data_IF_582368381651
#
_entry.id   IF_582368381651
#
_cell.length_a   1.000
_cell.length_b   1.000
_cell.length_c   1.000
_cell.angle_alpha   90.00
_cell.angle_beta   90.00
_cell.angle_gamma   90.00
#
_symmetry.space_group_name_H-M   'P 1'
#
loop_
_entity.id
_entity.type
_entity.pdbx_description
1 polymer ?
#
# COMPACT_ATOMS: atom_id res chain seq x y z
N UNK A 1 -4.69 -75.91 20.34
CA UNK A 1 -4.38 -75.94 21.68
C UNK A 1 -4.78 -74.43 21.60
N UNK A 2 -5.63 -74.01 22.45
CA UNK A 2 -5.74 -73.90 23.91
C UNK A 2 -5.31 -72.83 24.46
N UNK A 3 -5.94 -71.20 24.67
CA UNK A 3 -6.67 -70.87 25.64
C UNK A 3 -5.34 -69.99 26.82
N UNK A 4 -5.75 -69.07 26.61
CA UNK A 4 -5.99 -68.03 28.13
C UNK A 4 -6.14 -67.11 27.79
N UNK A 5 -6.55 -66.01 28.19
CA UNK A 5 -7.76 -65.38 28.93
C UNK A 5 -7.05 -65.22 29.90
N UNK A 6 -7.28 -63.48 30.99
CA UNK A 6 -8.13 -62.75 31.85
C UNK A 6 -7.05 -61.67 31.76
N UNK A 7 -7.61 -60.87 32.66
CA UNK A 7 -8.69 -59.85 32.59
C UNK A 7 -8.55 -58.84 33.67
N UNK A 8 -9.70 -57.77 33.42
CA UNK A 8 -9.67 -56.73 34.92
C UNK A 8 -9.39 -54.93 34.56
N UNK A 9 -10.59 -54.59 34.16
CA UNK A 9 -12.04 -54.02 34.23
C UNK A 9 -11.69 -53.34 35.46
N UNK A 10 -12.01 -51.82 34.97
CA UNK A 10 -13.29 -51.03 36.31
C UNK A 10 -12.91 -49.65 35.36
N UNK A 11 -14.07 -49.50 34.84
CA UNK A 11 -15.20 -48.25 35.03
C UNK A 11 -14.92 -47.68 36.12
N UNK A 12 -15.81 -46.15 35.61
CA UNK A 12 -16.07 -44.79 36.51
C UNK A 12 -15.98 -43.69 35.93
N UNK A 13 -16.45 -43.63 34.81
CA UNK A 13 -16.99 -41.71 35.22
C UNK A 13 -18.48 -41.69 35.39
N UNK A 14 -18.75 -41.16 36.97
CA UNK A 14 -19.77 -40.26 35.97
C UNK A 14 -19.45 -38.54 36.48
N UNK A 15 -19.16 -37.63 35.86
CA UNK A 15 -20.47 -36.15 35.60
C UNK A 15 -20.20 -35.82 37.36
N UNK A 16 -19.88 -34.11 37.10
CA UNK A 16 -20.77 -32.73 37.21
C UNK A 16 -19.48 -31.83 37.29
N UNK A 17 -19.80 -30.80 35.70
CA UNK A 17 -20.31 -29.53 36.35
C UNK A 17 -19.43 -28.35 37.46
N UNK A 18 -18.93 -27.74 36.97
CA UNK A 18 -18.94 -25.87 37.13
C UNK A 18 -17.54 -25.50 36.23
N UNK A 19 -17.74 -24.75 34.95
CA UNK A 19 -18.32 -23.59 34.82
C UNK A 19 -17.05 -22.40 36.05
N UNK A 20 -16.61 -21.64 35.15
CA UNK A 20 -15.83 -20.16 34.98
C UNK A 20 -14.75 -19.71 34.15
N UNK A 21 -15.13 -19.76 32.83
CA UNK A 21 -15.08 -17.98 32.65
C UNK A 21 -13.65 -17.86 32.93
N UNK A 22 -12.57 -17.59 31.79
CA UNK A 22 -11.96 -16.58 31.32
C UNK A 22 -11.79 -16.28 30.31
N UNK A 23 -12.49 -15.53 29.30
CA UNK A 23 -12.60 -15.15 28.07
C UNK A 23 -11.15 -14.28 27.97
N UNK A 24 -10.37 -15.06 26.80
CA UNK A 24 -9.13 -14.04 26.76
C UNK A 24 -9.42 -14.11 25.08
N UNK A 25 -9.84 -12.94 24.92
CA UNK A 25 -9.97 -12.30 23.39
C UNK A 25 -9.40 -12.74 22.31
N UNK A 26 -10.97 -13.62 21.46
CA UNK A 26 -9.99 -13.68 19.92
C UNK A 26 -9.32 -12.52 19.29
N UNK A 27 -7.87 -12.52 19.09
CA UNK A 27 -7.66 -11.51 18.25
C UNK A 27 -8.47 -11.14 17.18
N UNK A 28 -8.88 -10.16 17.08
CA UNK A 28 -9.64 -8.79 16.36
C UNK A 28 -8.96 -9.28 15.03
N UNK A 29 -9.80 -9.45 13.97
CA UNK A 29 -9.23 -10.11 12.46
C UNK A 29 -8.86 -8.63 11.99
N UNK A 30 -7.29 -8.48 12.23
CA UNK A 30 -7.34 -7.15 11.38
C UNK A 30 -7.56 -6.78 10.25
N UNK A 31 -8.72 -6.21 9.63
CA UNK A 31 -9.46 -5.27 9.07
C UNK A 31 -8.36 -5.00 7.88
N UNK A 32 -7.69 -6.07 7.15
CA UNK A 32 -7.10 -5.91 5.57
C UNK A 32 -7.57 -4.65 4.87
N UNK A 33 -6.84 -3.60 4.57
CA UNK A 33 -7.16 -2.87 3.23
C UNK A 33 -7.14 -3.53 1.95
N UNK A 34 -8.38 -4.04 1.39
CA UNK A 34 -9.38 -4.39 -0.02
C UNK A 34 -8.71 -5.86 0.64
N UNK A 35 -9.94 -6.71 0.62
CA UNK A 35 -9.61 -8.06 0.97
C UNK A 35 -9.51 -9.01 -0.43
N UNK A 36 -8.57 -9.97 -0.17
CA UNK A 36 -8.15 -10.68 -1.51
C UNK A 36 -9.39 -11.22 -1.92
N UNK A 37 -10.60 -11.51 -1.44
CA UNK A 37 -11.94 -12.11 -1.96
C UNK A 37 -12.47 -10.90 -2.91
N UNK A 38 -12.61 -9.47 -2.35
CA UNK A 38 -12.97 -8.42 -3.15
C UNK A 38 -12.55 -8.03 -4.64
N UNK A 39 -10.72 -8.51 -4.52
CA UNK A 39 -10.29 -8.11 -5.58
C UNK A 39 -10.99 -9.55 -6.87
N UNK A 40 -10.93 -10.38 -6.23
CA UNK A 40 -10.90 -11.70 -7.13
C UNK A 40 -12.44 -11.78 -8.31
N UNK A 41 -13.97 -10.86 -6.85
CA UNK A 41 -14.97 -10.40 -7.36
C UNK A 41 -15.27 -9.05 -8.28
N UNK A 42 -14.20 -8.04 -7.77
CA UNK A 42 -14.42 -7.32 -9.01
C UNK A 42 -13.67 -8.00 -10.32
N UNK A 43 -12.35 -8.43 -10.32
CA UNK A 43 -11.75 -8.77 -11.79
C UNK A 43 -12.69 -10.00 -12.43
N UNK A 44 -13.98 -10.51 -11.87
CA UNK A 44 -14.69 -11.35 -12.53
C UNK A 44 -15.82 -10.37 -12.86
N UNK A 45 -16.17 -9.07 -12.66
CA UNK A 45 -17.61 -8.51 -12.79
C UNK A 45 -17.08 -7.37 -14.15
N UNK A 46 -15.60 -7.11 -14.47
CA UNK A 46 -14.85 -6.48 -15.28
C UNK A 46 -14.77 -7.60 -16.37
N UNK A 47 -14.85 -8.70 -16.13
CA UNK A 47 -14.35 -9.81 -16.87
C UNK A 47 -15.73 -9.83 -17.62
N UNK A 48 -16.86 -10.40 -16.84
CA UNK A 48 -18.06 -10.28 -17.47
C UNK A 48 -18.61 -9.10 -18.14
N UNK A 49 -18.17 -7.76 -17.85
CA UNK A 49 -18.56 -6.92 -18.90
C UNK A 49 -17.66 -6.83 -20.40
N UNK A 50 -16.89 -7.34 -20.76
CA UNK A 50 -15.74 -7.29 -21.44
C UNK A 50 -14.73 -8.50 -21.13
N UNK A 51 -14.69 -9.44 -22.27
CA UNK A 51 -13.03 -10.65 -22.03
C UNK A 51 -11.77 -9.63 -22.20
N UNK A 52 -11.46 -9.48 -21.25
CA UNK A 52 -9.76 -8.85 -20.71
C UNK A 52 -8.88 -9.48 -20.64
N UNK A 53 -7.28 -8.84 -21.12
CA UNK A 53 -5.99 -9.09 -21.09
C UNK A 53 -5.78 -8.65 -19.07
N UNK A 54 -4.88 -9.70 -18.95
CA UNK A 54 -4.40 -9.48 -17.34
C UNK A 54 -3.82 -7.91 -17.28
N UNK A 55 -2.99 -7.18 -18.18
CA UNK A 55 -2.50 -5.69 -18.00
C UNK A 55 -3.61 -4.76 -18.07
N UNK A 56 -4.91 -5.29 -18.77
CA UNK A 56 -5.93 -4.66 -19.14
C UNK A 56 -6.86 -4.54 -17.85
N UNK A 57 -6.68 -5.51 -17.05
CA UNK A 57 -7.67 -5.84 -15.63
C UNK A 57 -6.85 -5.07 -14.53
N UNK A 58 -5.78 -4.83 -14.75
CA UNK A 58 -4.94 -3.92 -13.97
C UNK A 58 -5.37 -2.14 -13.99
N UNK A 59 -5.52 -2.05 -15.00
CA UNK A 59 -6.17 -0.34 -15.63
C UNK A 59 -7.25 -0.40 -15.16
N UNK A 60 -8.33 -1.17 -15.26
CA UNK A 60 -9.48 -1.46 -15.21
C UNK A 60 -10.04 -1.13 -13.95
N UNK A 61 -9.17 -2.05 -13.00
CA UNK A 61 -9.56 -2.26 -11.50
C UNK A 61 -9.02 -0.60 -11.14
N UNK A 62 -8.05 -0.29 -11.55
CA UNK A 62 -7.33 1.22 -10.92
C UNK A 62 -8.41 2.10 -11.30
N UNK A 63 -8.93 2.20 -12.11
CA UNK A 63 -10.11 3.19 -13.05
C UNK A 63 -11.51 3.09 -12.68
N UNK A 64 -12.21 1.84 -12.10
CA UNK A 64 -13.36 1.51 -11.02
C UNK A 64 -12.75 1.99 -9.65
N UNK A 65 -11.73 2.21 -8.86
CA UNK A 65 -11.74 2.12 -7.50
C UNK A 65 -10.88 3.35 -7.61
N UNK A 66 -11.11 4.62 -8.61
CA UNK A 66 -11.15 5.64 -8.96
C UNK A 66 -9.43 6.17 -8.42
N UNK A 67 -8.84 5.27 -8.85
CA UNK A 67 -7.21 5.40 -8.68
C UNK A 67 -6.30 5.13 -7.18
N UNK A 68 -7.66 4.83 -6.70
CA UNK A 68 -7.20 4.53 -5.08
C UNK A 68 -6.33 3.31 -4.58
N UNK A 69 -6.47 2.77 -5.74
CA UNK A 69 -5.67 1.14 -5.85
C UNK A 69 -5.30 0.39 -7.43
N UNK A 70 -4.15 0.45 -7.39
CA UNK A 70 -3.49 -0.20 -8.30
C UNK A 70 -3.11 -1.68 -8.41
N UNK A 71 -3.49 -3.02 -8.38
CA UNK A 71 -3.04 -4.18 -8.11
C UNK A 71 -1.48 -4.44 -8.98
N UNK A 72 -0.93 -4.69 -8.12
CA UNK A 72 0.52 -5.14 -8.66
C UNK A 72 0.22 -6.62 -10.24
N UNK A 73 0.93 -7.04 -10.46
CA UNK A 73 1.09 -8.45 -11.06
C UNK A 73 1.12 -9.50 -10.56
N UNK A 74 1.79 -9.56 -9.47
CA UNK A 74 1.85 -10.92 -8.33
C UNK A 74 0.62 -10.88 -6.94
N UNK A 75 -0.44 -10.04 -7.61
CA UNK A 75 -1.31 -10.00 -6.58
C UNK A 75 -2.87 -10.34 -7.79
N UNK A 76 -2.26 -9.86 -8.62
CA UNK A 76 -3.45 -9.91 -9.50
C UNK A 76 -3.54 -11.76 -10.81
N UNK A 77 -2.46 -11.79 -11.09
CA UNK A 77 -2.23 -13.14 -11.77
C UNK A 77 -2.97 -14.38 -10.90
N UNK A 78 -2.43 -14.32 -9.44
CA UNK A 78 -2.89 -15.20 -8.54
C UNK A 78 -4.03 -15.35 -8.16
N UNK A 79 -4.59 -14.34 -8.19
CA UNK A 79 -6.79 -14.28 -8.28
C UNK A 79 -7.20 -14.61 -9.82
N UNK A 80 -6.30 -14.16 -10.73
CA UNK A 80 -6.67 -14.60 -11.97
C UNK A 80 -6.46 -16.30 -12.03
N UNK A 81 -5.81 -16.85 -11.49
CA UNK A 81 -5.02 -18.70 -11.86
C UNK A 81 -6.30 -18.77 -11.02
N UNK A 82 -6.48 -18.17 -9.75
CA UNK A 82 -7.78 -18.68 -8.75
C UNK A 82 -9.29 -18.65 -9.36
N UNK A 83 -9.61 -17.97 -9.99
CA UNK A 83 -10.76 -17.80 -10.93
C UNK A 83 -10.96 -18.66 -12.00
N UNK A 84 -9.78 -19.19 -12.63
CA UNK A 84 -9.60 -19.95 -13.65
C UNK A 84 -9.84 -21.45 -13.50
N UNK A 85 -8.59 -21.87 -11.92
CA UNK A 85 -8.85 -23.02 -12.05
C UNK A 85 -10.43 -23.14 -10.65
N UNK A 86 -11.10 -22.41 -9.91
CA UNK A 86 -12.80 -22.70 -10.24
C UNK A 86 -13.32 -22.46 -11.04
N UNK A 87 -13.18 -22.81 -12.07
CA UNK A 87 -13.79 -22.68 -13.68
C UNK A 87 -14.62 -21.30 -13.73
N UNK A 88 -14.32 -20.46 -12.97
CA UNK A 88 -15.79 -19.19 -13.51
C UNK A 88 -14.67 -18.25 -14.54
N UNK A 89 -13.81 -18.32 -15.16
CA UNK A 89 -13.46 -17.79 -15.84
C UNK A 89 -12.51 -18.69 -17.16
N UNK A 90 -12.31 -19.00 -18.30
CA UNK A 90 -11.64 -19.11 -18.72
C UNK A 90 -10.72 -18.75 -19.89
N UNK A 91 -9.78 -19.12 -20.42
CA UNK A 91 -8.58 -18.11 -21.31
C UNK A 91 -8.19 -18.99 -22.37
N UNK A 92 -8.54 -17.84 -23.40
CA UNK A 92 -8.35 -18.06 -25.01
C UNK A 92 -7.20 -17.67 -25.22
N UNK A 93 -6.27 -18.27 -25.80
CA UNK A 93 -5.05 -18.20 -26.46
C UNK A 93 -4.79 -17.36 -27.96
N UNK A 94 -4.76 -15.88 -27.69
CA UNK A 94 -4.52 -15.25 -29.26
C UNK A 94 -3.56 -15.12 -29.54
N UNK A 95 -3.55 -14.65 -31.05
CA UNK A 95 -1.80 -14.83 -31.84
C UNK A 95 -1.38 -13.95 -31.01
N UNK A 96 0.03 -14.65 -30.40
CA UNK A 96 1.15 -13.83 -30.13
C UNK A 96 1.06 -14.21 -28.80
N UNK A 97 0.70 -15.25 -28.05
CA UNK A 97 0.35 -16.38 -26.72
C UNK A 97 0.21 -15.19 -25.75
N UNK A 98 -0.59 -14.21 -26.06
CA UNK A 98 -1.04 -13.39 -24.57
C UNK A 98 -2.79 -14.35 -24.51
N UNK A 99 -2.49 -14.28 -23.24
CA UNK A 99 -4.20 -14.88 -22.59
C UNK A 99 -4.80 -13.94 -22.56
N UNK A 100 -6.26 -14.06 -22.94
CA UNK A 100 -7.53 -13.43 -23.02
C UNK A 100 -8.12 -14.10 -21.76
N UNK A 101 -8.99 -13.44 -20.98
CA UNK A 101 -10.11 -14.20 -19.91
C UNK A 101 -11.16 -13.72 -20.36
N UNK A 102 -12.28 -14.67 -20.51
CA UNK A 102 -13.68 -14.65 -20.57
C UNK A 102 -14.21 -15.37 -19.12
N UNK A 103 -15.69 -14.70 -18.67
CA UNK A 103 -16.40 -15.21 -18.01
C UNK A 103 -17.05 -16.87 -18.64
N UNK A 104 -17.41 -17.99 -17.52
CA UNK A 104 -18.71 -19.10 -17.81
C UNK A 104 -19.54 -18.89 -17.28
N UNK A 105 -20.52 -19.79 -17.75
CA UNK A 105 -21.88 -19.87 -17.12
C UNK A 105 -21.37 -19.92 -15.52
N UNK A 106 -20.74 -20.47 -14.97
CA UNK A 106 -20.66 -20.71 -13.68
C UNK A 106 -19.91 -19.68 -13.10
N UNK A 107 -19.30 -18.74 -13.43
CA UNK A 107 -18.88 -17.65 -13.31
C UNK A 107 -19.75 -16.36 -13.41
N UNK A 108 -20.77 -16.48 -14.11
CA UNK A 108 -21.73 -15.68 -14.06
C UNK A 108 -23.27 -16.15 -13.28
N UNK A 109 -22.95 -17.41 -12.85
CA UNK A 109 -24.00 -17.74 -11.60
C UNK A 109 -23.27 -17.32 -10.60
N UNK A 110 -21.84 -17.16 -10.12
CA UNK A 110 -21.33 -16.84 -9.14
C UNK A 110 -21.05 -15.59 -8.71
N UNK A 111 -21.25 -14.54 -9.73
CA UNK A 111 -21.49 -13.00 -10.00
C UNK A 111 -23.03 -13.08 -9.32
N UNK A 112 -23.74 -13.37 -9.95
CA UNK A 112 -25.36 -13.16 -9.37
C UNK A 112 -25.63 -13.34 -8.05
N UNK A 113 -25.06 -14.96 -7.59
CA UNK A 113 -25.25 -15.30 -6.12
C UNK A 113 -24.79 -13.86 -5.29
N UNK A 114 -23.36 -13.20 -5.54
CA UNK A 114 -22.87 -12.44 -4.95
C UNK A 114 -22.47 -10.62 -5.45
N UNK A 115 -23.97 -10.80 -6.12
CA UNK A 115 -24.04 -9.09 -6.77
C UNK A 115 -24.25 -8.11 -5.42
N UNK A 116 -24.72 -8.73 -4.22
CA UNK A 116 -25.02 -7.39 -3.11
C UNK A 116 -23.23 -7.04 -2.37
N UNK A 117 -22.80 -8.07 -2.70
CA UNK A 117 -21.48 -7.61 -2.26
C UNK A 117 -20.54 -7.08 -3.12
N UNK A 118 -20.71 -7.25 -4.46
CA UNK A 118 -20.40 -6.41 -5.50
C UNK A 118 -20.91 -5.02 -5.83
N UNK A 119 -22.15 -4.46 -5.41
CA UNK A 119 -22.88 -3.91 -5.27
C UNK A 119 -22.48 -2.91 -4.30
N UNK A 120 -22.28 -3.33 -2.95
CA UNK A 120 -21.36 -2.49 -1.70
C UNK A 120 -19.88 -1.79 -2.31
N UNK A 121 -19.54 -3.14 -2.64
CA UNK A 121 -18.03 -2.49 -3.20
C UNK A 121 -17.85 -1.73 -4.28
N UNK A 122 -18.05 -1.68 -4.77
CA UNK A 122 -18.77 -0.46 -6.04
C UNK A 122 -19.31 0.86 -5.34
N UNK A 123 -20.30 0.75 -4.80
CA UNK A 123 -20.48 1.68 -3.83
C UNK A 123 -19.39 2.57 -2.87
N UNK A 124 -18.80 1.94 -2.18
CA UNK A 124 -17.76 1.96 -1.32
C UNK A 124 -16.60 2.89 -2.01
N UNK A 125 -16.25 2.45 -3.82
CA UNK A 125 -15.26 3.05 -4.38
C UNK A 125 -15.46 4.05 -4.99
N UNK A 126 -17.14 4.58 -5.20
CA UNK A 126 -17.70 5.37 -5.72
C UNK A 126 -18.28 7.12 -4.83
N UNK A 127 -17.90 6.66 -3.37
CA UNK A 127 -18.64 7.48 -2.73
C UNK A 127 -17.51 8.26 -1.78
N UNK A 128 -16.22 8.21 -2.41
CA UNK A 128 -15.16 8.95 -1.91
C UNK A 128 -15.24 10.55 -3.23
N UNK A 129 -14.99 11.39 -2.45
CA UNK A 129 -15.73 12.36 -3.41
C UNK A 129 -14.51 12.20 -4.29
N UNK A 130 -14.45 12.08 -6.01
CA UNK A 130 -13.73 12.70 -6.85
C UNK A 130 -13.75 14.04 -6.97
N UNK A 131 -12.63 14.66 -5.82
CA UNK A 131 -11.76 15.40 -6.09
C UNK A 131 -11.21 15.57 -7.57
N UNK A 132 -11.19 16.50 -8.65
CA UNK A 132 -11.01 16.58 -10.40
C UNK A 132 -9.41 15.94 -10.54
N UNK A 133 -8.78 16.04 -9.15
CA UNK A 133 -7.54 15.69 -9.10
C UNK A 133 -6.38 14.78 -9.87
N UNK A 134 -7.28 13.90 -10.29
CA UNK A 134 -6.47 12.24 -11.51
C UNK A 134 -6.74 12.31 -12.66
N UNK A 135 -7.58 12.94 -12.76
CA UNK A 135 -7.84 12.98 -14.42
C UNK A 135 -7.02 14.01 -15.28
N UNK A 136 -6.50 15.11 -14.30
CA UNK A 136 -5.68 16.09 -15.22
C UNK A 136 -4.20 15.80 -15.08
N UNK A 137 -3.78 14.97 -14.17
CA UNK A 137 -2.62 14.36 -13.63
C UNK A 137 -2.35 13.16 -15.28
N UNK A 138 -3.36 12.49 -15.19
CA UNK A 138 -3.20 11.43 -16.36
C UNK A 138 -3.02 11.94 -17.55
N UNK A 139 -4.26 12.73 -17.97
CA UNK A 139 -4.02 13.92 -19.38
C UNK A 139 -2.79 14.66 -19.39
N UNK A 140 -2.06 14.96 -18.54
CA UNK A 140 -0.91 15.97 -18.65
C UNK A 140 0.64 14.14 -18.67
N UNK A 141 0.18 13.09 -18.07
CA UNK A 141 1.12 11.70 -18.69
C UNK A 141 0.97 11.78 -20.06
N UNK A 142 0.04 11.24 -20.33
CA UNK A 142 -0.94 11.17 -21.88
C UNK A 142 0.25 12.25 -22.54
N UNK A 143 -0.27 13.24 -22.81
CA UNK A 143 0.87 14.42 -23.57
C UNK A 143 1.97 14.29 -23.56
N UNK A 144 2.63 14.30 -22.34
CA UNK A 144 4.37 13.49 -22.14
C UNK A 144 4.68 12.51 -23.07
N UNK A 145 4.05 11.38 -22.60
CA UNK A 145 4.15 10.03 -23.11
C UNK A 145 4.37 10.40 -25.20
N UNK A 146 3.12 11.16 -25.26
CA UNK A 146 2.68 11.42 -27.10
C UNK A 146 3.79 12.18 -27.21
N UNK A 147 4.47 12.92 -26.89
CA UNK A 147 5.72 14.14 -27.04
C UNK A 147 6.90 13.04 -27.30
N UNK A 148 7.05 12.28 -26.49
CA UNK A 148 7.97 11.47 -26.25
C UNK A 148 7.91 10.42 -27.48
N UNK A 149 6.72 9.50 -27.59
CA UNK A 149 6.61 8.63 -28.65
C UNK A 149 6.47 9.45 -29.80
N UNK A 150 6.45 10.36 -30.50
CA UNK A 150 5.93 10.81 -31.97
C UNK A 150 7.40 11.14 -32.51
N UNK A 151 8.53 11.14 -30.99
CA UNK A 151 10.19 11.16 -31.97
C UNK A 151 10.37 10.24 -31.79
N UNK A 152 10.42 8.98 -30.90
CA UNK A 152 11.19 7.95 -31.18
C UNK A 152 11.06 7.39 -32.85
N UNK A 153 9.95 7.37 -33.38
CA UNK A 153 9.86 7.08 -34.87
C UNK A 153 10.49 8.02 -36.08
N UNK A 154 11.39 8.95 -35.64
CA UNK A 154 12.30 9.66 -36.66
C UNK A 154 13.44 9.87 -36.47
N UNK A 155 14.63 8.80 -36.97
CA UNK A 155 15.97 9.14 -37.32
C UNK A 155 16.55 9.20 -35.62
N UNK A 156 17.80 8.66 -35.36
CA UNK A 156 18.57 8.67 -34.51
C UNK A 156 18.48 10.24 -33.40
N UNK A 157 18.34 10.46 -32.57
CA UNK A 157 18.01 11.12 -31.48
C UNK A 157 20.06 11.71 -31.11
N UNK A 158 20.29 12.96 -31.22
CA UNK A 158 21.61 12.87 -30.84
C UNK A 158 21.92 13.33 -29.10
N UNK A 159 22.91 12.26 -28.53
CA UNK A 159 22.82 12.19 -26.86
C UNK A 159 22.78 13.20 -25.64
N UNK A 160 22.89 14.79 -26.81
CA UNK A 160 22.97 15.99 -25.31
C UNK A 160 21.10 16.22 -25.86
N UNK A 161 20.52 15.87 -26.63
CA UNK A 161 19.00 16.02 -26.58
C UNK A 161 18.70 15.30 -25.88
N UNK A 162 18.97 13.64 -26.21
CA UNK A 162 18.58 12.94 -24.77
C UNK A 162 18.64 13.41 -22.78
N UNK A 163 19.80 13.75 -23.53
CA UNK A 163 20.29 14.23 -21.44
C UNK A 163 19.43 15.50 -20.93
N UNK A 164 19.29 16.39 -22.28
CA UNK A 164 18.36 17.73 -21.82
C UNK A 164 16.68 17.34 -22.01
N UNK A 165 16.44 16.29 -22.90
CA UNK A 165 14.86 15.61 -22.12
C UNK A 165 14.88 14.71 -20.63
N UNK A 166 15.81 14.34 -20.16
CA UNK A 166 16.32 14.03 -19.16
C UNK A 166 16.19 14.85 -17.55
N UNK A 167 16.92 16.05 -18.10
CA UNK A 167 17.07 16.94 -16.98
C UNK A 167 15.32 17.51 -17.15
N UNK A 168 14.82 18.17 -18.01
CA UNK A 168 13.63 18.65 -18.08
C UNK A 168 12.42 17.55 -17.21
N UNK A 169 12.99 16.38 -17.26
CA UNK A 169 12.00 15.41 -16.70
C UNK A 169 12.09 15.55 -15.24
N UNK A 170 13.64 15.44 -14.37
CA UNK A 170 13.63 15.43 -13.36
C UNK A 170 13.42 16.32 -12.51
N UNK A 171 13.66 17.88 -13.28
CA UNK A 171 13.19 19.41 -12.68
C UNK A 171 11.57 19.07 -12.63
N UNK A 172 10.41 18.49 -13.26
CA UNK A 172 9.56 18.51 -13.63
C UNK A 172 8.94 17.83 -11.69
N UNK A 173 9.96 16.35 -11.88
CA UNK A 173 9.51 15.28 -10.76
C UNK A 173 9.89 15.79 -9.44
N UNK A 174 10.81 16.58 -9.38
CA UNK A 174 11.57 17.83 -8.31
C UNK A 174 10.19 18.59 -7.78
N UNK A 175 9.53 19.19 -8.47
CA UNK A 175 8.93 20.31 -8.47
C UNK A 175 7.57 19.48 -7.93
N UNK A 176 6.92 18.54 -8.68
CA UNK A 176 5.69 17.47 -8.32
C UNK A 176 6.10 17.35 -6.89
N UNK A 177 7.61 16.66 -6.61
CA UNK A 177 8.11 16.06 -5.11
C UNK A 177 7.65 16.97 -4.08
N UNK A 178 8.37 18.77 -4.06
CA UNK A 178 7.38 19.48 -3.22
C UNK A 178 6.57 19.86 -3.51
N UNK A 179 5.42 19.72 -4.18
CA UNK A 179 4.06 20.15 -3.93
C UNK A 179 3.42 19.13 -2.67
N UNK A 180 3.24 17.85 -3.34
CA UNK A 180 3.53 16.45 -2.57
C UNK A 180 4.17 16.87 -1.23
N UNK A 181 5.04 17.41 -0.88
CA UNK A 181 5.80 17.68 -0.16
C UNK A 181 6.09 18.52 0.65
N UNK A 182 4.82 19.68 0.16
CA UNK A 182 4.79 20.96 0.74
C UNK A 182 3.91 20.91 2.35
N UNK A 183 3.87 21.76 2.96
CA UNK A 183 3.30 21.31 4.22
C UNK A 183 2.00 21.98 4.20
N UNK A 184 0.52 21.01 4.59
CA UNK A 184 -0.79 21.74 4.11
C UNK A 184 -0.25 22.43 5.24
N UNK A 185 -0.19 24.11 5.30
CA UNK A 185 -1.16 24.29 6.09
C UNK A 185 -2.42 24.72 6.43
N UNK A 186 -2.84 23.53 7.32
CA UNK A 186 -4.13 23.55 8.01
C UNK A 186 -4.22 24.72 8.70
N UNK A 187 -4.93 25.70 8.62
CA UNK A 187 -4.74 26.88 9.83
C UNK A 187 -5.51 26.27 11.20
N UNK A 188 -4.29 25.93 11.87
CA UNK A 188 -3.97 25.44 13.36
C UNK A 188 -3.45 24.07 13.58
N UNK A 189 -2.62 23.87 12.22
CA UNK A 189 -1.49 22.57 12.67
C UNK A 189 -0.48 23.26 13.29
N UNK A 190 0.05 22.44 14.12
CA UNK A 190 1.59 22.64 15.22
C UNK A 190 2.52 21.96 14.44
N UNK A 191 4.03 22.81 14.48
CA UNK A 191 5.48 21.65 13.99
C UNK A 191 6.02 21.99 14.96
N UNK A 192 6.81 21.04 15.12
CA UNK A 192 7.98 21.10 16.00
C UNK A 192 9.35 20.85 15.01
N UNK A 193 10.55 21.02 15.48
CA UNK A 193 11.51 20.21 14.53
C UNK A 193 12.59 20.08 16.01
N UNK A 194 13.40 18.93 15.37
CA UNK A 194 14.60 18.66 16.09
C UNK A 194 15.70 18.29 15.29
N UNK A 195 17.17 19.04 15.75
CA UNK A 195 18.20 18.87 15.07
C UNK A 195 19.26 18.52 15.55
N UNK A 196 19.06 17.40 15.40
CA UNK A 196 20.29 15.81 16.41
C UNK A 196 21.92 16.29 15.60
N UNK A 197 22.42 16.32 16.37
CA UNK A 197 24.38 16.40 15.62
C UNK A 197 24.66 14.87 16.13
N UNK A 198 24.90 14.24 14.56
CA UNK A 198 25.18 13.13 14.90
C UNK A 198 25.92 12.71 13.36
N UNK A 199 27.24 11.94 13.13
CA UNK A 199 28.06 11.67 12.09
C UNK A 199 27.11 10.61 11.33
N UNK A 200 26.34 10.43 12.02
CA UNK A 200 25.71 8.81 11.45
C UNK A 200 23.86 9.44 10.91
N UNK A 201 24.13 10.24 10.30
CA UNK A 201 22.34 11.02 10.20
C UNK A 201 21.91 10.37 9.17
N UNK A 202 22.32 9.80 8.05
CA UNK A 202 21.85 8.48 6.77
C UNK A 202 21.62 7.10 7.12
N UNK A 203 22.62 6.61 8.51
CA UNK A 203 22.28 5.38 8.93
C UNK A 203 20.45 5.32 10.08
N UNK A 204 20.23 6.86 10.70
CA UNK A 204 19.10 6.73 11.38
C UNK A 204 18.20 6.88 10.52
N UNK A 205 18.02 7.78 9.36
CA UNK A 205 17.29 7.77 8.26
C UNK A 205 17.01 6.89 7.67
N UNK A 206 17.35 5.73 7.47
CA UNK A 206 16.93 4.43 6.26
C UNK A 206 16.89 3.45 7.61
N UNK A 207 16.93 3.94 9.04
CA UNK A 207 16.70 2.55 9.56
C UNK A 207 14.89 3.30 10.18
N UNK A 208 14.57 4.61 10.18
CA UNK A 208 13.65 4.90 10.80
C UNK A 208 12.39 4.74 9.64
N UNK A 209 13.10 5.21 8.56
CA UNK A 209 12.41 4.70 7.26
C UNK A 209 12.14 3.18 6.86
N UNK A 210 12.87 2.14 6.89
CA UNK A 210 12.70 1.09 7.13
C UNK A 210 11.87 0.01 8.47
N UNK A 211 11.78 0.54 9.49
CA UNK A 211 11.08 0.14 10.76
C UNK A 211 9.51 0.48 9.70
N UNK A 212 9.38 1.84 9.82
CA UNK A 212 8.03 2.50 9.50
C UNK A 212 7.17 1.93 7.76
N UNK A 213 8.11 1.78 6.98
CA UNK A 213 7.28 0.71 5.81
C UNK A 213 6.67 -0.01 5.71
N UNK A 214 7.02 -0.66 6.67
CA UNK A 214 5.88 -1.91 7.08
C UNK A 214 4.33 -1.22 7.72
N UNK A 215 4.11 -0.19 8.09
CA UNK A 215 3.44 -0.36 8.54
C UNK A 215 2.49 1.28 8.07
N UNK A 216 3.45 1.90 6.94
CA UNK A 216 3.09 3.25 6.85
C UNK A 216 3.59 3.15 4.89
N UNK A 217 3.28 3.98 4.23
CA UNK A 217 4.28 4.79 2.48
C UNK A 217 5.40 5.66 3.27
N UNK A 218 6.13 5.13 3.37
CA UNK A 218 7.58 6.00 2.86
C UNK A 218 7.75 6.13 1.63
N UNK A 219 8.12 7.57 1.98
CA UNK A 219 8.86 7.57 0.51
C UNK A 219 10.29 8.51 0.86
N UNK A 220 11.58 7.96 0.19
CA UNK A 220 13.02 7.69 0.87
C UNK A 220 13.58 8.35 -0.32
N UNK A 221 14.43 9.18 -0.31
CA UNK A 221 15.10 9.54 -1.63
C UNK A 221 17.03 9.36 -0.64
N UNK A 222 17.89 9.71 -1.65
CA UNK A 222 19.42 9.46 -0.80
C UNK A 222 19.61 10.24 0.50
N UNK A 223 19.27 11.45 0.98
CA UNK A 223 19.35 12.34 2.00
C UNK A 223 17.96 12.83 2.58
N UNK A 224 17.02 12.21 1.80
CA UNK A 224 15.87 12.63 2.50
C UNK A 224 15.03 11.52 3.37
N UNK A 225 13.71 11.52 3.86
CA UNK A 225 12.70 10.63 4.14
C UNK A 225 11.40 11.06 4.53
N UNK A 226 10.19 10.86 4.19
CA UNK A 226 9.16 11.35 5.00
C UNK A 226 8.03 10.19 4.22
N UNK A 227 7.33 10.23 5.69
CA UNK A 227 6.20 9.36 5.87
C UNK A 227 4.84 9.74 6.86
N UNK A 228 3.83 9.76 6.52
CA UNK A 228 2.74 9.93 7.43
C UNK A 228 1.89 8.76 8.31
N UNK A 229 1.89 9.82 9.08
CA UNK A 229 1.11 9.14 10.41
C UNK A 229 -0.49 9.12 10.25
N UNK A 230 -1.21 8.57 11.26
CA UNK A 230 -2.65 8.68 11.45
C UNK A 230 -2.56 10.24 12.29
N UNK A 231 -1.60 10.62 13.04
CA UNK A 231 -1.54 11.62 14.18
C UNK A 231 -1.09 12.95 13.26
N UNK A 232 -0.04 12.69 12.37
CA UNK A 232 0.73 13.65 11.69
C UNK A 232 1.61 13.27 10.31
N UNK A 233 2.30 13.98 10.35
CA UNK A 233 3.40 14.21 9.26
C UNK A 233 4.59 14.14 9.78
N UNK A 234 5.62 13.29 9.19
CA UNK A 234 7.14 13.47 9.86
C UNK A 234 8.00 13.34 8.42
N UNK A 235 8.85 14.32 8.75
CA UNK A 235 9.81 14.41 7.53
C UNK A 235 11.38 14.39 8.07
N UNK A 236 12.32 13.84 7.28
CA UNK A 236 13.84 13.89 8.20
C UNK A 236 14.46 13.90 6.98
N UNK A 237 15.76 14.89 7.12
CA UNK A 237 17.16 14.77 6.40
C UNK A 237 17.89 14.74 6.83
N UNK A 238 18.48 13.79 6.47
CA UNK A 238 20.13 13.72 6.95
C UNK A 238 21.53 14.44 5.98
N UNK A 239 21.99 15.38 6.81
CA UNK A 239 23.42 16.32 6.39
C UNK A 239 24.15 15.80 7.39
N UNK A 240 25.70 15.97 6.56
CA UNK A 240 26.94 15.82 6.99
C UNK A 240 26.67 16.24 9.10
N UNK A 241 27.01 15.29 9.74
CA UNK A 241 27.13 15.67 10.81
C UNK A 241 25.81 16.15 11.70
N UNK A 242 24.69 15.98 10.66
CA UNK A 242 23.28 17.20 11.39
C UNK A 242 21.90 15.93 10.44
N UNK A 243 21.24 15.07 11.71
CA UNK A 243 20.12 14.86 11.36
C UNK A 243 18.89 15.57 11.51
N UNK A 244 18.03 16.19 10.77
CA UNK A 244 16.92 17.08 11.09
C UNK A 244 15.49 16.14 11.21
N UNK A 245 14.84 16.45 12.24
CA UNK A 245 13.53 15.79 12.05
C UNK A 245 12.38 16.63 12.63
N UNK A 246 11.53 16.71 11.00
CA UNK A 246 10.48 17.43 11.49
C UNK A 246 9.40 16.88 11.49
N UNK A 247 7.95 17.20 12.53
CA UNK A 247 7.11 16.73 12.85
C UNK A 247 6.03 18.20 12.51
N UNK A 248 4.67 17.56 12.29
CA UNK A 248 3.59 18.43 12.00
C UNK A 248 2.22 17.37 12.29
N UNK A 249 1.66 18.30 13.36
CA UNK A 249 0.38 17.61 13.85
C UNK A 249 -0.91 18.26 13.69
N UNK A 250 -1.82 17.82 13.42
CA UNK A 250 -3.06 18.69 13.54
C UNK A 250 -3.88 18.80 15.25
N UNK A 251 -2.67 19.34 16.46
CA UNK A 251 -2.92 19.65 17.68
C UNK A 251 -1.37 19.49 17.91
N UNK A 252 -1.54 19.82 19.55
CA UNK A 252 -0.19 20.40 20.26
C UNK A 252 -0.39 18.38 21.21
N UNK A 253 -1.76 17.96 21.34
CA UNK A 253 -1.21 16.57 22.19
C UNK A 253 -0.95 15.35 21.22
N UNK A 254 -1.11 15.60 20.27
CA UNK A 254 -0.40 15.11 18.89
C UNK A 254 1.00 14.90 18.53
N UNK A 255 1.25 16.46 18.32
CA UNK A 255 2.50 16.75 17.82
C UNK A 255 3.44 15.95 19.84
N UNK A 256 2.94 16.27 20.60
CA UNK A 256 3.57 15.29 21.85
C UNK A 256 3.84 13.88 21.62
N UNK A 257 2.68 13.46 21.57
CA UNK A 257 2.71 11.70 21.14
C UNK A 257 3.51 11.60 20.26
N UNK A 258 3.77 12.34 18.83
CA UNK A 258 5.02 12.11 17.78
C UNK A 258 6.40 12.15 18.64
N UNK A 259 6.43 12.87 19.54
CA UNK A 259 7.67 13.29 19.58
C UNK A 259 8.20 11.84 20.79
N UNK A 260 7.43 11.64 21.46
CA UNK A 260 7.64 10.49 22.53
C UNK A 260 8.05 9.38 21.31
N UNK A 261 7.48 8.81 20.17
CA UNK A 261 7.18 8.00 19.72
C UNK A 261 8.97 7.89 19.14
N UNK A 262 8.84 9.29 18.19
CA UNK A 262 10.20 9.16 17.42
C UNK A 262 11.21 9.25 17.95
N UNK A 263 11.38 9.91 19.78
CA UNK A 263 12.14 10.14 20.02
C UNK A 263 13.00 8.61 20.83
N UNK A 264 11.64 7.47 20.91
CA UNK A 264 11.86 5.94 21.65
C UNK A 264 12.54 5.24 20.55
N UNK A 265 12.34 5.52 19.27
CA UNK A 265 12.71 4.81 17.99
C UNK A 265 14.06 5.15 17.71
N UNK A 266 14.53 6.59 18.13
CA UNK A 266 15.91 6.91 17.52
C UNK A 266 16.71 6.53 18.83
N UNK A 267 16.26 6.47 20.17
CA UNK A 267 16.90 5.35 21.47
C UNK A 267 17.67 4.38 21.62
N UNK A 268 16.07 3.64 20.92
CA UNK A 268 16.80 2.29 20.25
C UNK A 268 17.20 1.94 19.58
N UNK A 269 17.40 3.08 18.26
CA UNK A 269 18.39 2.82 17.36
C UNK A 269 19.59 3.42 17.39
N UNK A 270 20.12 4.38 18.68
CA UNK A 270 21.41 4.31 19.29
C UNK A 270 21.99 3.47 19.97
N UNK A 271 22.15 2.31 19.82
CA UNK A 271 22.64 1.41 20.79
C UNK A 271 23.80 1.75 21.28
N UNK A 272 24.98 2.51 21.09
CA UNK A 272 26.06 2.81 20.47
C UNK A 272 26.23 4.42 21.06
N UNK A 273 25.43 5.22 20.90
CA UNK A 273 25.43 6.93 20.26
C UNK A 273 24.58 7.59 21.28
N UNK A 274 24.57 8.64 22.41
CA UNK A 274 23.75 9.13 22.92
C UNK A 274 23.11 10.66 21.63
N UNK A 275 21.99 10.50 21.55
CA UNK A 275 21.15 11.55 20.68
C UNK A 275 20.78 12.55 21.86
N UNK A 276 21.15 13.91 21.67
CA UNK A 276 20.28 14.74 22.29
C UNK A 276 19.60 15.54 21.15
N UNK A 277 18.18 15.31 21.53
CA UNK A 277 17.19 15.58 21.03
C UNK A 277 16.42 16.56 21.61
N UNK A 278 16.67 17.63 21.06
CA UNK A 278 15.58 18.64 21.94
C UNK A 278 14.49 19.38 20.54
N UNK A 279 13.58 19.23 20.70
CA UNK A 279 12.46 19.65 20.18
C UNK A 279 12.17 20.94 20.27
N UNK A 280 12.19 21.88 19.02
CA UNK A 280 11.93 23.49 18.98
C UNK A 280 10.56 23.71 18.02
N UNK A 281 9.71 24.34 18.91
CA UNK A 281 8.79 25.11 18.18
C UNK A 281 9.21 25.47 16.84
N UNK A 282 8.85 24.60 16.00
CA UNK A 282 8.62 25.01 14.20
C UNK A 282 7.77 26.09 13.16
#
# INVERSE_FOLDING_TARGET
MVQKRRSGAKEGDPNANAAAEDARGKPERRMRAFDYGELRLLLLAIIAQQPSHGYELIHAVNERLGGTYKPSPGVLYPALTWLYDRGYTEIDLEKGGRKRYSITAEGNDFLSANKAAIDMLLARAVSRPQGDSPQAIVKAMDQLKRALSLRAKMAPVADEVVAHIGSIITVAANQIEALLNAPMLNEGAVSCVADILTPNSERYLRRLCSHFQHRTPVVTDENSGHFRMSMGEVRMEAHEGLFRVRLTALSPEKLTEMQHILARHLEEAAVRETLNIHWLPA
#
